data_IF_261883980648
#
_entry.id   IF_261883980648
#
_cell.length_a   1.000
_cell.length_b   1.000
_cell.length_c   1.000
_cell.angle_alpha   90.00
_cell.angle_beta   90.00
_cell.angle_gamma   90.00
#
_symmetry.space_group_name_H-M   'P 1'
#
loop_
_entity.id
_entity.type
_entity.pdbx_description
1 polymer ?
#
# COMPACT_ATOMS: atom_id res chain seq x y z
N UNK A 1 20.19 6.36 1.53
CA UNK A 1 18.76 6.10 2.22
C UNK A 1 18.29 7.11 1.35
N UNK A 2 16.80 6.67 1.04
CA UNK A 2 15.17 7.32 0.78
C UNK A 2 15.37 7.81 1.91
N UNK A 3 14.96 9.33 2.49
CA UNK A 3 14.87 9.94 3.26
C UNK A 3 13.05 10.07 3.24
N UNK A 4 12.19 10.62 4.68
CA UNK A 4 11.02 10.90 4.66
C UNK A 4 11.45 12.10 4.40
N UNK A 5 9.95 12.67 2.92
CA UNK A 5 10.00 13.82 2.84
C UNK A 5 8.82 14.28 3.92
N UNK A 6 8.82 15.86 4.24
CA UNK A 6 7.39 16.38 5.11
C UNK A 6 6.98 16.09 4.10
N UNK A 7 5.05 15.76 4.59
CA UNK A 7 3.55 15.90 4.00
C UNK A 7 2.94 17.37 4.31
N UNK A 8 2.43 18.04 4.01
CA UNK A 8 1.12 18.94 4.58
C UNK A 8 0.23 18.25 3.87
N UNK A 9 -0.48 17.10 4.71
CA UNK A 9 -1.85 16.73 4.39
C UNK A 9 -2.60 17.22 4.26
N UNK A 10 -3.90 16.83 2.64
CA UNK A 10 -4.62 17.75 2.47
C UNK A 10 -5.56 16.92 1.67
N UNK A 11 -7.09 16.80 2.72
CA UNK A 11 -7.74 15.92 2.79
C UNK A 11 -8.80 16.29 1.39
N UNK A 12 -8.74 17.16 0.72
CA UNK A 12 -9.68 17.44 -0.24
C UNK A 12 -8.51 16.75 -1.58
N UNK A 13 -7.50 17.18 -1.50
CA UNK A 13 -6.24 16.19 -2.55
C UNK A 13 -6.69 15.22 -2.24
N UNK A 14 -6.59 14.36 -0.89
CA UNK A 14 -6.56 13.15 -1.38
C UNK A 14 -8.01 12.21 -1.64
N UNK A 15 -9.19 12.68 -1.04
CA UNK A 15 -10.26 12.27 -1.82
C UNK A 15 -10.14 12.36 -3.35
N UNK A 16 -9.95 13.50 -4.17
CA UNK A 16 -9.35 12.98 -5.54
C UNK A 16 -8.55 12.23 -5.93
N UNK A 17 -7.65 12.29 -5.05
CA UNK A 17 -6.42 11.18 -5.65
C UNK A 17 -7.72 9.32 -5.21
N UNK A 18 -8.16 9.38 -4.24
CA UNK A 18 -8.67 8.31 -4.38
C UNK A 18 -10.30 8.42 -5.02
N UNK A 19 -10.62 8.99 -5.65
CA UNK A 19 -11.32 9.00 -7.22
C UNK A 19 -10.70 8.42 -8.32
N UNK A 20 -9.32 9.08 -8.24
CA UNK A 20 -8.32 8.69 -9.14
C UNK A 20 -8.03 7.01 -9.12
N UNK A 21 -7.86 6.69 -7.69
CA UNK A 21 -7.84 5.34 -7.65
C UNK A 21 -9.21 4.64 -8.01
N UNK A 22 -9.90 4.66 -7.60
CA UNK A 22 -11.40 4.07 -8.18
C UNK A 22 -11.08 3.97 -10.18
N UNK A 23 -10.78 5.20 -10.48
CA UNK A 23 -10.54 4.92 -12.06
C UNK A 23 -9.87 4.05 -12.39
N UNK A 24 -8.58 3.99 -11.89
CA UNK A 24 -7.64 2.74 -11.86
C UNK A 24 -7.81 1.54 -12.18
N UNK A 25 -8.86 1.44 -11.37
CA UNK A 25 -9.22 0.18 -10.43
C UNK A 25 -10.56 -0.41 -11.46
N UNK A 26 -11.12 0.61 -11.53
CA UNK A 26 -12.40 0.35 -12.95
C UNK A 26 -11.72 0.23 -14.15
N UNK A 27 -10.51 0.69 -14.85
CA UNK A 27 -10.22 0.67 -16.13
C UNK A 27 -9.36 -0.72 -16.76
N UNK A 28 -9.03 -1.63 -15.73
CA UNK A 28 -8.74 -2.57 -16.27
C UNK A 28 -8.67 -4.40 -14.66
N UNK A 29 -8.45 -5.40 -15.28
CA UNK A 29 -9.09 -6.65 -14.74
C UNK A 29 -8.02 -7.33 -13.87
N UNK A 30 -6.93 -6.90 -14.01
CA UNK A 30 -5.42 -7.35 -14.09
C UNK A 30 -4.81 -6.02 -13.89
N UNK A 31 -4.04 -5.64 -12.61
CA UNK A 31 -3.48 -4.38 -12.18
C UNK A 31 -2.26 -4.69 -11.50
N UNK A 32 -0.96 -4.48 -12.03
CA UNK A 32 0.03 -5.00 -12.11
C UNK A 32 0.65 -4.13 -10.86
N UNK A 33 1.04 -4.43 -10.08
CA UNK A 33 1.96 -3.76 -8.64
C UNK A 33 3.01 -3.15 -8.87
N UNK A 34 3.86 -3.33 -9.45
CA UNK A 34 5.12 -2.52 -10.75
C UNK A 34 4.77 -1.25 -11.50
N UNK A 35 4.07 -2.20 -12.45
CA UNK A 35 3.33 -1.10 -13.27
C UNK A 35 2.73 -0.09 -13.60
N UNK A 36 1.41 -0.83 -12.59
CA UNK A 36 0.91 0.65 -12.24
C UNK A 36 0.02 0.90 -11.18
N UNK A 37 0.46 -0.06 -9.94
CA UNK A 37 0.16 0.15 -8.39
C UNK A 37 1.24 1.46 -7.89
N UNK A 38 2.47 1.05 -7.28
CA UNK A 38 3.46 1.50 -7.20
C UNK A 38 3.61 3.24 -7.85
N UNK A 39 3.79 3.07 -9.47
CA UNK A 39 4.09 4.40 -10.02
C UNK A 39 2.41 5.17 -9.09
N UNK A 40 1.49 5.00 -9.32
CA UNK A 40 0.53 5.02 -9.11
C UNK A 40 0.55 5.87 -7.82
N UNK A 41 0.55 5.37 -6.52
CA UNK A 41 0.52 5.55 -5.29
C UNK A 41 1.90 6.67 -5.22
N UNK A 42 3.50 6.45 -5.94
CA UNK A 42 4.10 7.36 -5.64
C UNK A 42 3.84 9.12 -6.05
N UNK A 43 2.52 8.55 -7.10
CA UNK A 43 2.26 10.06 -7.43
C UNK A 43 1.34 10.64 -6.64
N UNK A 44 0.66 10.24 -6.11
CA UNK A 44 -0.62 10.33 -5.35
C UNK A 44 -0.13 10.76 -3.55
N UNK A 45 0.66 11.31 -3.25
CA UNK A 45 1.43 11.58 -2.07
C UNK A 45 -0.06 11.54 -0.84
N UNK A 46 -1.16 12.35 -1.40
CA UNK A 46 -1.89 12.37 -0.03
C UNK A 46 -2.99 11.25 0.35
N UNK A 47 -3.01 10.53 -0.87
CA UNK A 47 -3.60 8.68 -0.79
C UNK A 47 -3.00 8.11 0.15
N UNK A 48 -1.56 8.42 -0.43
CA UNK A 48 0.12 7.25 0.15
C UNK A 48 -0.06 8.15 1.65
N UNK A 49 -0.24 9.06 1.85
CA UNK A 49 0.26 9.22 3.38
C UNK A 49 -1.30 8.99 4.49
N UNK A 50 -2.34 8.74 3.66
CA UNK A 50 -3.84 8.57 3.80
C UNK A 50 -3.67 7.05 4.24
N UNK A 51 -2.85 5.72 3.96
CA UNK A 51 -2.96 4.50 4.06
C UNK A 51 -2.33 4.49 5.40
N UNK A 52 -1.48 5.45 6.13
CA UNK A 52 -1.07 5.16 7.60
C UNK A 52 -2.30 5.28 8.84
N UNK A 53 -3.36 6.09 7.89
CA UNK A 53 -4.81 6.46 8.66
C UNK A 53 -5.07 4.56 9.53
N UNK A 54 -4.78 3.45 9.16
CA UNK A 54 -5.08 1.91 9.32
C UNK A 54 -4.21 1.98 10.75
N UNK A 55 -2.99 2.81 11.24
CA UNK A 55 -2.69 2.35 12.38
C UNK A 55 -3.53 3.88 13.13
N UNK A 56 -3.61 2.79 14.29
CA UNK A 56 -4.72 3.74 15.68
C UNK A 56 -3.44 5.09 16.41
N UNK A 57 -2.31 4.58 16.16
CA UNK A 57 -1.19 5.94 16.53
C UNK A 57 -0.94 6.68 15.78
N UNK A 58 -1.50 7.08 14.61
CA UNK A 58 -1.01 7.63 13.54
C UNK A 58 -1.79 8.71 13.62
N UNK A 59 -1.75 9.95 14.36
CA UNK A 59 -2.99 11.21 14.06
C UNK A 59 -2.96 11.89 12.59
N UNK A 60 -1.23 11.90 12.62
CA UNK A 60 -1.24 12.53 11.76
C UNK A 60 -0.15 12.12 10.36
N UNK A 61 -0.64 12.13 9.03
CA UNK A 61 0.39 11.82 8.25
C UNK A 61 0.88 12.70 7.84
N UNK A 62 2.29 12.98 8.14
CA UNK A 62 2.67 14.00 7.63
C UNK A 62 4.29 13.88 7.70
N UNK A 63 4.50 12.35 7.38
CA UNK A 63 6.05 11.93 6.75
C UNK A 63 5.82 10.96 5.95
N UNK A 64 5.84 10.62 4.68
CA UNK A 64 6.25 9.38 3.85
C UNK A 64 7.46 9.34 2.85
N UNK A 65 7.66 7.94 2.75
CA UNK A 65 9.03 7.47 1.84
C UNK A 65 8.29 6.59 1.41
N UNK A 66 8.47 6.99 0.14
CA UNK A 66 8.43 5.59 -0.83
C UNK A 66 10.02 4.45 -1.23
N UNK A 67 9.66 2.78 -0.72
CA UNK A 67 10.92 2.40 -1.17
C UNK A 67 11.78 2.09 0.03
N UNK A 68 11.57 2.35 1.22
CA UNK A 68 12.11 2.47 2.46
C UNK A 68 12.95 1.55 2.92
N UNK A 69 13.95 1.72 3.17
CA UNK A 69 15.11 0.75 3.30
C UNK A 69 14.85 0.74 5.30
N UNK A 70 14.67 -0.25 5.51
CA UNK A 70 14.76 -0.91 6.74
C UNK A 70 15.88 -1.82 7.40
N UNK A 71 17.11 -1.29 7.93
CA UNK A 71 17.91 -1.48 8.38
C UNK A 71 18.94 -2.26 7.39
N UNK A 72 18.51 -2.18 5.83
CA UNK A 72 19.31 -2.77 5.16
C UNK A 72 18.72 -4.22 4.73
N UNK A 73 18.81 -4.55 5.47
CA UNK A 73 17.91 -6.13 5.25
C UNK A 73 16.37 -6.25 4.86
N UNK A 74 15.34 -5.33 4.69
CA UNK A 74 14.01 -5.56 4.34
C UNK A 74 14.15 -3.96 3.55
N UNK A 75 12.88 -3.33 2.67
CA UNK A 75 12.56 -2.77 2.05
C UNK A 75 11.34 -2.43 2.07
N UNK A 76 10.56 -1.75 2.29
CA UNK A 76 9.04 -1.29 2.28
C UNK A 76 8.76 -0.45 1.09
N UNK A 77 7.54 -0.66 0.59
CA UNK A 77 7.22 -0.14 -0.42
C UNK A 77 6.95 1.29 -0.67
N UNK A 78 6.11 1.52 0.43
CA UNK A 78 5.46 2.97 1.79
C UNK A 78 5.89 2.56 3.11
N UNK A 79 6.36 3.98 3.68
CA UNK A 79 6.71 3.94 4.83
C UNK A 79 6.13 5.51 5.34
N UNK A 80 4.75 5.79 5.94
CA UNK A 80 3.90 6.42 6.63
C UNK A 80 4.68 6.56 8.23
N UNK A 81 4.55 7.54 8.09
CA UNK A 81 4.78 8.19 9.71
C UNK A 81 4.28 9.88 10.23
N UNK A 82 4.06 9.57 11.78
CA UNK A 82 3.39 10.79 12.05
C UNK A 82 4.52 11.40 12.91
N UNK A 83 4.91 12.58 12.77
CA UNK A 83 5.96 13.40 13.57
C UNK A 83 5.83 13.33 14.99
N UNK A 84 4.81 13.77 15.18
CA UNK A 84 4.26 14.11 16.62
C UNK A 84 4.09 12.91 17.57
N UNK A 85 3.52 12.23 17.10
CA UNK A 85 3.13 10.80 18.09
C UNK A 85 4.32 9.53 17.63
N UNK A 86 5.67 9.95 16.97
CA UNK A 86 6.34 8.87 16.24
C UNK A 86 6.08 7.76 16.24
N UNK A 87 4.84 7.61 15.70
CA UNK A 87 4.44 6.13 14.96
C UNK A 87 4.62 5.94 13.50
N UNK A 88 4.40 4.59 13.02
CA UNK A 88 4.85 4.87 11.94
C UNK A 88 4.58 3.48 10.98
N UNK A 89 3.62 3.55 9.82
CA UNK A 89 3.13 2.42 9.29
C UNK A 89 4.17 2.13 7.85
N UNK A 90 4.53 0.91 7.71
CA UNK A 90 4.87 0.30 6.57
C UNK A 90 4.04 -0.41 5.87
N UNK A 91 3.92 0.07 4.69
CA UNK A 91 2.95 -0.51 3.83
C UNK A 91 3.52 -1.41 2.62
N UNK A 92 3.26 -2.84 2.10
CA UNK A 92 3.79 -3.58 1.24
C UNK A 92 2.19 -3.11 0.03
N UNK A 93 2.78 -2.72 -1.33
CA UNK A 93 1.58 -3.52 -2.30
C UNK A 93 1.89 -4.48 -2.87
N UNK A 94 0.31 -4.75 -3.22
CA UNK A 94 0.53 -5.92 -3.99
C UNK A 94 -0.46 -6.21 -5.28
N UNK A 95 -0.21 -6.94 -6.42
CA UNK A 95 -1.05 -7.06 -7.36
C UNK A 95 -2.62 -7.20 -7.45
N UNK A 96 -3.27 -6.49 -8.13
CA UNK A 96 -4.58 -6.99 -8.04
C UNK A 96 -5.14 -7.04 -9.30
N UNK A 97 -5.52 -9.03 -9.13
CA UNK A 97 -5.58 -9.72 -10.06
C UNK A 97 -7.00 -10.63 -9.49
N UNK A 98 -7.79 -11.08 -10.49
CA UNK A 98 -9.25 -12.13 -9.70
C UNK A 98 -8.44 -13.32 -8.94
N UNK A 99 -7.18 -13.61 -8.83
CA UNK A 99 -6.71 -14.64 -8.11
C UNK A 99 -5.66 -14.09 -6.89
N UNK A 100 -5.71 -12.88 -6.57
CA UNK A 100 -4.93 -12.39 -6.23
C UNK A 100 -4.87 -12.72 -4.12
N UNK A 101 -6.00 -12.56 -3.92
CA UNK A 101 -6.77 -13.35 -2.79
C UNK A 101 -7.05 -14.33 -2.34
N UNK A 102 -7.95 -15.26 -3.27
CA UNK A 102 -8.59 -16.49 -3.43
C UNK A 102 -8.36 -17.39 -5.18
N UNK A 103 -7.94 -18.38 -4.82
CA UNK A 103 -7.43 -19.34 -6.52
C UNK A 103 -8.89 -20.16 -6.48
N UNK A 104 -8.98 -20.64 -7.86
CA UNK A 104 -9.84 -21.91 -7.93
C UNK A 104 -9.26 -23.28 -7.86
N UNK A 105 -9.75 -24.18 -7.65
CA UNK A 105 -8.49 -25.62 -6.67
C UNK A 105 -9.43 -26.59 -8.18
N UNK A 106 -8.98 -27.09 -8.86
CA UNK A 106 -9.20 -28.06 -10.06
C UNK A 106 -10.26 -28.89 -9.53
N UNK A 107 -11.63 -29.40 -9.67
CA UNK A 107 -12.37 -30.72 -8.89
C UNK A 107 -12.42 -30.41 -7.24
N UNK A 108 -12.52 -28.86 -6.44
CA UNK A 108 -12.88 -28.52 -5.66
C UNK A 108 -14.14 -27.31 -5.73
N UNK A 109 -15.08 -27.30 -4.99
CA UNK A 109 -16.40 -26.16 -5.15
C UNK A 109 -15.91 -25.63 -4.21
N UNK A 110 -14.93 -25.32 -3.24
CA UNK A 110 -14.22 -24.51 -2.55
C UNK A 110 -13.09 -23.51 -3.58
N UNK A 111 -13.09 -22.23 -2.74
CA UNK A 111 -11.98 -21.54 -3.35
C UNK A 111 -10.47 -21.49 -2.31
N UNK A 112 -9.16 -21.54 -2.36
CA UNK A 112 -8.16 -21.88 -1.45
C UNK A 112 -7.39 -20.18 -1.75
N UNK A 113 -6.68 -19.90 -0.27
CA UNK A 113 -5.52 -18.73 -0.26
C UNK A 113 -4.81 -19.17 -1.10
N UNK A 114 -4.78 -17.53 -1.92
CA UNK A 114 -3.49 -17.44 -3.12
C UNK A 114 -2.25 -17.68 -2.53
N UNK A 115 -1.26 -18.43 -3.03
CA UNK A 115 0.36 -17.65 -2.85
C UNK A 115 0.40 -16.72 -2.81
N UNK A 116 0.27 -15.28 -3.07
CA UNK A 116 -0.04 -14.66 -3.26
C UNK A 116 -0.09 -13.87 -2.14
N UNK A 117 -1.50 -13.85 -1.48
CA UNK A 117 -2.37 -13.62 -0.12
C UNK A 117 -1.65 -14.55 1.36
N UNK A 118 -0.69 -15.36 0.95
CA UNK A 118 0.06 -16.25 2.05
C UNK A 118 0.93 -15.26 1.76
N UNK A 119 2.18 -15.17 0.69
CA UNK A 119 3.44 -14.21 0.68
C UNK A 119 3.45 -12.66 1.54
N UNK A 120 2.39 -12.41 0.70
CA UNK A 120 2.04 -10.88 1.75
C UNK A 120 1.67 -11.02 3.03
N UNK A 121 0.87 -12.01 3.43
CA UNK A 121 0.58 -11.96 5.17
C UNK A 121 1.80 -12.47 5.74
N UNK A 122 2.73 -13.37 4.83
CA UNK A 122 3.59 -13.71 5.52
C UNK A 122 4.83 -12.89 6.06
N UNK A 123 4.75 -11.45 5.28
CA UNK A 123 5.94 -10.37 5.20
C UNK A 123 5.14 -9.46 6.65
N UNK A 124 4.17 -10.07 6.80
CA UNK A 124 3.49 -9.51 7.82
C UNK A 124 3.74 -9.89 9.57
N UNK A 125 4.14 -11.26 9.20
CA UNK A 125 3.82 -12.06 10.51
C UNK A 125 5.13 -12.71 11.43
N UNK A 126 6.33 -12.98 10.22
CA UNK A 126 8.12 -13.30 10.56
C UNK A 126 8.77 -11.82 10.85
#
# INVERSE_FOLDING_TARGET
>A
MKDFETLEFDIKKCMKEMDDLKILLDSKSDISEKDDILPFFRQRKHLSAFTGSFNPNISVCDKIAYEFDIWGDFKTDLAVGDSYSKAYCFVEFEDAKKDSVFRKVANRATTEWSPRFEHGLSQLVD
#
